data_IF_611637333193
#
_entry.id   IF_611637333193
#
_cell.length_a   1.000
_cell.length_b   1.000
_cell.length_c   1.000
_cell.angle_alpha   90.00
_cell.angle_beta   90.00
_cell.angle_gamma   90.00
#
_symmetry.space_group_name_H-M   'P 1'
#
loop_
_entity.id
_entity.type
_entity.pdbx_description
1 polymer ?
#
# COMPACT_ATOMS: atom_id res chain seq x y z
N UNK A 1 8.60 -0.44 -3.54
CA UNK A 1 7.96 -1.37 -2.06
C UNK A 1 7.16 -2.13 -2.34
N UNK A 2 7.41 -3.64 -2.23
CA UNK A 2 5.87 -4.38 -1.87
C UNK A 2 4.81 -4.26 -0.65
N UNK A 3 3.90 -4.49 -0.95
CA UNK A 3 2.57 -4.74 0.52
C UNK A 3 3.14 -4.90 1.83
N UNK A 4 3.90 -5.96 1.85
CA UNK A 4 4.64 -6.35 3.01
C UNK A 4 5.57 -5.54 3.70
N UNK A 5 6.52 -5.22 3.37
CA UNK A 5 7.57 -4.08 3.02
C UNK A 5 7.01 -3.02 3.74
N UNK A 6 5.61 -2.34 3.09
CA UNK A 6 4.58 -0.98 3.44
C UNK A 6 4.20 -1.26 5.19
N UNK A 7 3.48 -2.60 5.04
CA UNK A 7 2.91 -3.04 6.33
C UNK A 7 4.09 -2.78 7.48
N UNK A 8 5.20 -3.66 7.29
CA UNK A 8 6.23 -3.79 8.38
C UNK A 8 7.02 -2.41 8.67
N UNK A 9 7.06 -1.39 7.78
CA UNK A 9 7.50 -0.18 8.10
C UNK A 9 6.25 0.89 8.78
N UNK A 10 5.03 0.09 8.51
CA UNK A 10 3.72 1.04 8.82
C UNK A 10 3.75 0.27 10.27
N UNK A 11 4.02 -0.58 10.87
CA UNK A 11 3.96 -1.63 12.24
C UNK A 11 5.22 -0.94 12.86
N UNK A 12 6.47 -0.71 12.27
CA UNK A 12 7.58 -0.40 13.02
C UNK A 12 7.28 1.23 13.56
N UNK A 13 6.80 2.50 12.33
CA UNK A 13 6.36 3.79 12.78
C UNK A 13 5.79 3.77 13.82
N UNK A 14 4.15 3.05 14.16
CA UNK A 14 3.25 2.48 14.76
C UNK A 14 3.94 2.08 16.65
N UNK A 15 4.88 1.77 16.54
CA UNK A 15 6.16 1.34 17.71
C UNK A 15 6.90 2.53 18.41
N UNK A 16 7.53 2.98 17.05
CA UNK A 16 8.72 3.64 17.28
C UNK A 16 8.14 5.14 17.55
N UNK A 17 7.23 5.70 17.04
CA UNK A 17 6.99 6.86 16.87
C UNK A 17 5.52 7.14 18.22
N UNK A 18 5.38 8.51 18.88
CA UNK A 18 4.98 9.10 19.24
C UNK A 18 2.95 8.91 18.64
N UNK A 19 2.00 9.06 19.75
CA UNK A 19 0.66 9.14 18.93
C UNK A 19 0.79 10.36 18.14
N UNK A 20 1.04 11.06 18.06
CA UNK A 20 0.80 12.35 17.81
C UNK A 20 1.72 12.84 16.52
N UNK A 21 2.55 12.01 16.17
CA UNK A 21 3.26 11.86 14.76
C UNK A 21 2.65 10.73 13.67
N UNK A 22 2.05 9.97 13.84
CA UNK A 22 1.46 8.75 13.60
C UNK A 22 -0.10 8.39 13.58
N UNK A 23 -0.57 8.69 12.25
CA UNK A 23 -2.24 8.12 12.53
C UNK A 23 -2.18 6.84 11.49
N UNK A 24 -2.65 5.53 11.94
CA UNK A 24 -3.19 4.61 10.93
C UNK A 24 -5.05 4.67 10.64
N UNK A 25 -5.45 4.32 9.43
CA UNK A 25 -6.44 4.94 8.58
C UNK A 25 -6.66 3.70 8.20
N UNK A 26 -7.54 2.55 8.12
CA UNK A 26 -7.86 2.09 7.38
C UNK A 26 -8.48 2.07 5.82
N UNK A 27 -8.22 1.85 4.32
CA UNK A 27 -8.51 2.89 3.50
C UNK A 27 -10.26 2.18 3.61
N UNK A 28 -11.18 1.39 4.13
CA UNK A 28 -12.42 0.57 3.81
C UNK A 28 -12.92 1.72 4.80
N UNK A 29 -12.44 2.00 6.03
CA UNK A 29 -13.15 2.62 6.88
C UNK A 29 -13.07 4.49 6.98
N UNK A 30 -12.05 4.70 5.91
CA UNK A 30 -12.02 5.80 5.16
C UNK A 30 -13.02 5.76 4.07
N UNK A 31 -13.42 5.13 3.38
CA UNK A 31 -14.36 5.37 2.19
C UNK A 31 -15.51 5.22 3.10
N UNK A 32 -15.59 4.38 3.88
CA UNK A 32 -16.99 4.27 4.67
C UNK A 32 -17.22 5.23 5.46
N UNK A 33 -16.59 6.47 5.79
CA UNK A 33 -16.99 7.53 6.34
C UNK A 33 -16.29 8.37 6.67
N UNK A 34 -16.47 9.11 5.26
CA UNK A 34 -15.08 10.05 4.68
C UNK A 34 -15.34 11.26 5.89
N UNK A 35 -16.35 11.73 5.58
CA UNK A 35 -16.24 12.91 6.53
C UNK A 35 -15.41 12.64 7.59
N UNK A 36 -16.31 11.83 8.56
CA UNK A 36 -15.59 11.16 10.26
C UNK A 36 -14.07 11.48 10.00
N UNK A 37 -13.68 10.95 9.37
CA UNK A 37 -11.78 10.01 9.45
C UNK A 37 -11.01 11.59 8.21
N UNK A 38 -11.59 12.54 7.50
CA UNK A 38 -11.01 13.73 7.19
C UNK A 38 -11.36 14.38 8.19
N UNK A 39 -12.39 14.78 9.25
CA UNK A 39 -12.27 15.47 10.46
C UNK A 39 -11.03 15.30 11.00
N UNK A 40 -10.62 13.60 11.80
CA UNK A 40 -10.22 12.75 12.75
C UNK A 40 -8.12 13.74 11.95
N UNK A 41 -8.23 13.55 10.49
CA UNK A 41 -6.71 13.56 10.04
C UNK A 41 -6.90 15.54 9.93
N UNK A 42 -7.68 16.44 9.91
CA UNK A 42 -7.43 17.70 9.96
C UNK A 42 -6.95 18.12 11.41
N UNK A 43 -7.56 17.44 12.53
CA UNK A 43 -7.29 17.25 13.98
C UNK A 43 -6.03 16.74 14.31
N UNK A 44 -5.75 16.13 13.86
CA UNK A 44 -4.25 15.35 13.84
C UNK A 44 -3.03 15.94 13.38
N UNK A 45 -3.88 16.47 12.26
CA UNK A 45 -2.23 17.94 11.62
C UNK A 45 -2.49 19.06 12.16
N UNK A 46 -3.42 19.73 13.30
CA UNK A 46 -3.78 21.07 13.60
C UNK A 46 -4.37 22.05 12.70
N UNK A 47 -5.07 20.89 11.73
CA UNK A 47 -5.61 22.18 10.37
C UNK A 47 -6.99 22.42 10.50
N UNK A 48 -7.79 22.87 10.03
CA UNK A 48 -9.04 23.24 9.90
C UNK A 48 -9.89 22.51 9.01
N UNK A 49 -10.83 21.64 9.32
CA UNK A 49 -11.68 21.01 8.27
C UNK A 49 -12.37 21.67 7.27
N UNK A 50 -12.15 21.41 6.21
CA UNK A 50 -13.30 22.15 5.03
C UNK A 50 -14.13 20.58 4.34
N UNK A 51 -15.32 21.16 3.92
CA UNK A 51 -16.34 20.11 3.39
C UNK A 51 -15.76 19.87 1.77
N UNK A 52 -15.01 20.81 1.20
CA UNK A 52 -14.21 20.85 -0.19
C UNK A 52 -13.39 20.24 -0.18
N UNK A 53 -12.62 19.31 0.63
CA UNK A 53 -11.73 18.79 0.84
C UNK A 53 -12.01 17.13 0.05
N UNK A 54 -13.06 17.03 0.45
CA UNK A 54 -14.01 15.70 0.04
C UNK A 54 -13.78 16.09 -1.40
N UNK A 55 -14.71 16.76 -2.05
CA UNK A 55 -14.54 17.56 -3.19
C UNK A 55 -13.24 17.32 -4.23
N UNK A 56 -12.54 17.07 -4.02
CA UNK A 56 -10.97 16.99 -4.60
C UNK A 56 -11.08 16.46 -6.36
N UNK A 57 -12.37 16.24 -6.51
CA UNK A 57 -11.86 15.52 -8.10
C UNK A 57 -12.69 17.13 -8.90
N UNK A 58 -13.32 17.97 -8.46
CA UNK A 58 -13.90 19.05 -8.83
C UNK A 58 -12.29 20.13 -8.82
N UNK A 59 -10.95 19.89 -8.13
CA UNK A 59 -9.94 20.84 -8.39
C UNK A 59 -8.75 19.88 -8.84
N UNK A 60 -8.88 18.99 -9.35
CA UNK A 60 -7.97 17.80 -9.70
C UNK A 60 -7.36 18.03 -11.15
N UNK A 61 -8.11 18.78 -11.89
CA UNK A 61 -7.30 19.20 -13.04
C UNK A 61 -6.63 20.76 -13.27
N UNK A 62 -6.30 21.21 -12.12
CA UNK A 62 -5.88 22.44 -11.20
C UNK A 62 -5.07 22.21 -10.43
N UNK A 63 -4.92 21.04 -9.67
CA UNK A 63 -4.11 20.45 -8.64
C UNK A 63 -2.97 19.56 -9.01
N UNK A 64 -3.21 18.70 -9.97
CA UNK A 64 -2.25 17.98 -10.71
C UNK A 64 -1.49 17.91 -12.05
N UNK A 65 -0.40 18.69 -11.92
CA UNK A 65 0.35 18.84 -12.91
C UNK A 65 0.75 17.65 -14.13
N UNK A 66 0.15 17.92 -15.15
CA UNK A 66 -0.24 17.08 -16.18
C UNK A 66 1.16 15.87 -16.25
N UNK A 67 2.35 16.15 -16.21
CA UNK A 67 3.35 14.87 -16.83
C UNK A 67 3.28 13.86 -15.40
N UNK A 68 2.10 14.16 -14.36
CA UNK A 68 2.00 13.12 -13.24
C UNK A 68 0.54 12.28 -13.38
N UNK A 69 -0.01 12.09 -14.59
CA UNK A 69 -1.17 12.00 -15.36
C UNK A 69 -0.93 10.32 -14.95
N UNK A 70 -0.03 9.69 -15.48
CA UNK A 70 0.17 8.27 -15.60
C UNK A 70 -0.60 7.75 -14.09
N UNK A 71 -0.19 7.98 -13.19
CA UNK A 71 -0.50 7.29 -12.36
C UNK A 71 -1.04 7.47 -11.22
N UNK A 72 -1.90 8.95 -11.59
CA UNK A 72 -3.24 9.79 -10.83
C UNK A 72 -4.16 9.33 -11.26
N UNK A 73 -4.45 9.19 -12.54
CA UNK A 73 -6.28 8.67 -12.46
C UNK A 73 -7.27 8.78 -11.92
N UNK A 74 -6.71 7.70 -10.88
CA UNK A 74 -7.94 7.56 -10.05
C UNK A 74 -8.00 9.13 -8.48
N UNK A 75 -7.45 9.74 -9.16
CA UNK A 75 -7.48 10.84 -7.66
C UNK A 75 -8.85 11.78 -8.55
N UNK A 76 -8.70 11.38 -9.83
CA UNK A 76 -9.77 12.22 -10.76
C UNK A 76 -11.19 12.01 -10.24
N UNK A 77 -11.61 11.09 -9.59
CA UNK A 77 -12.83 10.21 -9.55
C UNK A 77 -13.62 10.39 -7.57
N UNK A 78 -14.40 10.65 -7.67
CA UNK A 78 -15.07 10.46 -6.55
C UNK A 78 -14.97 9.54 -5.84
N UNK A 79 -14.41 9.59 -4.42
CA UNK A 79 -14.59 8.59 -3.54
C UNK A 79 -15.79 7.23 -3.79
N UNK A 80 -15.07 6.28 -3.74
CA UNK A 80 -15.71 4.79 -4.82
C UNK A 80 -15.44 3.77 -3.63
N UNK A 81 -16.65 3.66 -3.10
CA UNK A 81 -16.26 1.75 -2.56
C UNK A 81 -15.42 0.48 -3.72
N UNK A 82 -16.29 1.28 -4.85
CA UNK A 82 -15.28 0.09 -6.10
C UNK A 82 -14.40 -0.60 -6.14
N UNK A 83 -13.33 0.11 -5.26
CA UNK A 83 -12.39 -0.72 -5.03
C UNK A 83 -12.36 -1.72 -4.14
N UNK A 84 -12.85 -1.41 -3.14
CA UNK A 84 -13.29 -2.50 -1.81
C UNK A 84 -13.78 -3.70 -2.46
N UNK A 85 -12.86 -4.93 -2.35
CA UNK A 85 -13.32 -6.22 -2.85
C UNK A 85 -13.09 -6.24 -4.23
N UNK A 86 -13.18 -5.76 -4.73
CA UNK A 86 -12.38 -5.85 -6.32
C UNK A 86 -11.79 -6.93 -6.89
N UNK A 87 -11.07 -7.30 -5.43
CA UNK A 87 -9.99 -8.79 -5.97
C UNK A 87 -10.49 -9.87 -5.98
N UNK A 88 -11.88 -10.12 -5.22
CA UNK A 88 -12.62 -11.11 -5.22
C UNK A 88 -13.08 -11.39 -7.04
N UNK A 89 -13.21 -10.47 -7.79
CA UNK A 89 -13.80 -9.94 -8.90
C UNK A 89 -12.62 -10.18 -10.02
N UNK A 90 -11.17 -9.50 -9.55
CA UNK A 90 -10.84 -9.05 -10.88
C UNK A 90 -9.43 -10.39 -10.59
N UNK A 91 -9.11 -11.67 -9.35
CA UNK A 91 -8.14 -11.94 -9.61
C UNK A 91 -8.73 -13.41 -9.94
N UNK A 92 -8.07 -14.21 -10.69
CA UNK A 92 -8.40 -15.42 -10.72
C UNK A 92 -7.32 -16.47 -9.30
N UNK A 93 -8.74 -17.59 -9.15
CA UNK A 93 -8.36 -18.30 -7.98
C UNK A 93 -7.18 -19.04 -7.31
N UNK A 94 -5.98 -18.93 -8.32
CA UNK A 94 -4.29 -19.38 -8.46
C UNK A 94 -4.19 -18.37 -7.81
N UNK A 95 -4.02 -17.00 -8.57
CA UNK A 95 -3.61 -15.77 -7.89
C UNK A 95 -3.85 -15.77 -6.58
N UNK A 96 -5.03 -15.81 -6.21
CA UNK A 96 -5.53 -15.80 -4.72
C UNK A 96 -5.02 -16.51 -3.86
N UNK A 97 -4.52 -17.92 -4.36
CA UNK A 97 -3.74 -19.06 -3.49
C UNK A 97 -2.56 -18.26 -3.49
N UNK A 98 -1.64 -18.15 -4.42
CA UNK A 98 -0.53 -17.47 -4.41
C UNK A 98 0.09 -16.42 -3.35
N UNK A 99 -0.98 -15.17 -3.57
CA UNK A 99 -1.13 -14.21 -2.26
C UNK A 99 -1.29 -14.74 -1.07
N UNK A 100 -2.20 -15.17 -0.87
CA UNK A 100 -3.21 -16.15 0.80
C UNK A 100 -1.89 -16.95 1.27
N UNK A 101 -0.73 -17.79 0.25
CA UNK A 101 0.21 -18.76 0.69
C UNK A 101 1.50 -17.74 1.29
N UNK A 102 1.74 -16.52 0.86
CA UNK A 102 2.71 -15.53 0.98
C UNK A 102 3.01 -14.55 1.60
N UNK A 103 1.01 -13.81 1.56
CA UNK A 103 0.97 -13.03 2.68
C UNK A 103 0.06 -13.35 3.56
N UNK A 104 -0.90 -14.44 3.55
CA UNK A 104 -1.88 -14.67 4.19
C UNK A 104 -1.90 -14.47 6.28
N UNK A 105 -0.91 -14.89 6.28
CA UNK A 105 -0.15 -14.76 7.72
C UNK A 105 -0.66 -13.10 8.27
N UNK A 106 0.14 -11.99 7.66
CA UNK A 106 0.08 -10.74 7.64
C UNK A 106 -1.50 -10.48 7.57
N UNK A 107 -1.88 -10.55 6.45
CA UNK A 107 -3.41 -10.07 6.34
C UNK A 107 -4.23 -10.50 7.49
N UNK A 108 -4.14 -11.53 7.85
CA UNK A 108 -5.15 -11.93 9.03
C UNK A 108 -4.47 -11.26 10.43
N UNK A 109 -3.46 -10.70 10.92
CA UNK A 109 -2.94 -9.74 11.46
C UNK A 109 -3.68 -8.21 11.29
N UNK A 110 -3.72 -8.11 9.92
CA UNK A 110 -4.23 -6.73 9.99
C UNK A 110 -5.88 -7.29 9.72
N UNK A 111 -6.43 -8.05 10.41
CA UNK A 111 -8.13 -8.12 10.24
C UNK A 111 -8.54 -8.32 8.62
N UNK A 112 -7.96 -8.87 8.09
CA UNK A 112 -8.19 -9.18 6.48
C UNK A 112 -8.45 -10.74 6.41
N UNK A 113 -9.83 -11.52 6.45
CA UNK A 113 -10.09 -12.68 5.94
C UNK A 113 -9.17 -13.09 4.81
N UNK A 114 -9.09 -14.72 5.18
CA UNK A 114 -8.89 -15.66 3.77
C UNK A 114 -10.13 -15.65 3.15
N UNK A 115 -9.61 -15.66 2.30
CA UNK A 115 -11.34 -15.95 0.56
C UNK A 115 -11.68 -17.64 0.79
N UNK A 116 -10.53 -18.12 1.46
CA UNK A 116 -11.43 -19.55 1.89
C UNK A 116 -11.10 -20.66 0.33
N UNK A 117 -10.34 -20.05 -0.72
CA UNK A 117 -9.99 -20.77 -1.66
C UNK A 117 -8.92 -21.85 -0.98
N UNK A 118 -9.24 -23.10 -1.81
CA UNK A 118 -8.29 -24.12 -1.35
C UNK A 118 -6.94 -24.18 -1.69
N UNK A 119 -5.71 -24.05 -0.33
CA UNK A 119 -4.83 -24.03 -0.87
C UNK A 119 -3.62 -24.91 -1.53
N UNK A 120 -4.22 -26.11 -1.69
CA UNK A 120 -3.85 -26.79 -2.51
C UNK A 120 -3.40 -26.09 -4.10
N UNK A 121 -2.34 -26.66 -4.71
CA UNK A 121 -2.55 -25.84 -6.13
C UNK A 121 -2.63 -27.20 -6.77
N UNK A 122 -3.48 -27.23 -8.13
CA UNK A 122 -4.20 -28.10 -8.94
C UNK A 122 -2.63 -28.46 -9.74
N UNK A 123 -2.35 -29.93 -10.20
CA UNK A 123 -0.81 -29.96 -10.73
C UNK A 123 -0.53 -29.24 -11.96
N UNK A 124 -2.07 -29.26 -12.90
CA UNK A 124 -2.34 -28.44 -13.96
C UNK A 124 -1.89 -26.88 -13.92
N UNK A 125 -1.93 -26.26 -12.55
CA UNK A 125 -1.40 -24.82 -12.20
C UNK A 125 -0.27 -24.81 -11.89
N UNK A 126 0.71 -25.78 -11.48
CA UNK A 126 1.63 -26.11 -10.88
C UNK A 126 2.76 -25.34 -11.23
N UNK A 127 3.22 -25.27 -13.03
CA UNK A 127 3.96 -24.54 -13.91
C UNK A 127 4.19 -22.96 -13.52
N UNK A 128 2.68 -22.70 -13.38
CA UNK A 128 2.29 -21.22 -13.73
C UNK A 128 2.90 -20.44 -12.29
N UNK A 129 2.05 -21.31 -11.00
CA UNK A 129 2.40 -21.11 -10.19
C UNK A 129 4.10 -20.80 -9.57
N UNK A 130 4.55 -21.94 -10.02
CA UNK A 130 6.43 -21.86 -9.90
C UNK A 130 6.68 -20.65 -10.76
N UNK A 131 6.43 -20.68 -12.21
CA UNK A 131 7.30 -19.22 -12.53
C UNK A 131 6.55 -18.26 -11.92
N UNK A 132 4.92 -17.87 -11.21
CA UNK A 132 5.18 -16.67 -10.94
C UNK A 132 5.77 -16.29 -9.29
N UNK A 133 5.69 -17.81 -8.88
CA UNK A 133 6.51 -17.84 -7.63
C UNK A 133 8.26 -17.38 -6.78
N UNK A 134 8.93 -18.52 -8.48
CA UNK A 134 10.28 -18.05 -8.82
C UNK A 134 10.68 -16.51 -9.56
N UNK A 135 10.05 -15.77 -10.16
CA UNK A 135 9.40 -14.53 -10.80
C UNK A 135 9.37 -13.61 -9.17
N UNK A 136 8.53 -13.82 -8.24
CA UNK A 136 8.42 -13.58 -7.32
C UNK A 136 9.44 -13.09 -6.24
N UNK A 137 10.42 -14.24 -5.91
CA UNK A 137 10.99 -14.90 -4.93
C UNK A 137 12.74 -14.29 -5.55
N UNK A 138 12.87 -14.02 -7.29
CA UNK A 138 13.97 -13.73 -7.54
C UNK A 138 14.00 -11.76 -7.59
N UNK A 139 12.38 -10.98 -8.16
CA UNK A 139 12.10 -10.38 -7.78
C UNK A 139 12.94 -9.46 -6.53
N UNK A 140 12.35 -9.96 -5.43
CA UNK A 140 12.67 -9.73 -4.23
C UNK A 140 13.80 -10.12 -3.55
N UNK A 141 14.78 -10.93 -4.45
CA UNK A 141 16.29 -11.20 -4.17
C UNK A 141 16.94 -9.97 -4.70
N UNK A 142 16.33 -9.82 -6.18
CA UNK A 142 17.16 -8.53 -7.23
C UNK A 142 16.61 -7.05 -6.39
N UNK A 143 15.61 -6.87 -6.03
CA UNK A 143 15.56 -5.82 -5.15
C UNK A 143 16.26 -5.62 -3.48
N UNK A 144 16.16 -6.78 -2.91
CA UNK A 144 16.86 -6.55 -1.50
C UNK A 144 18.84 -6.59 -1.86
N UNK A 145 19.51 -7.16 -3.56
CA UNK A 145 20.40 -7.34 -3.92
C UNK A 145 21.26 -6.64 -4.23
N UNK A 146 20.26 -5.78 -4.91
CA UNK A 146 20.51 -4.44 -5.59
C UNK A 146 20.64 -3.45 -4.54
N UNK A 147 19.44 -3.27 -3.89
CA UNK A 147 19.92 -2.37 -2.46
C UNK A 147 21.24 -2.43 -1.76
N UNK A 148 21.39 -3.74 -1.44
CA UNK A 148 22.30 -3.78 -0.66
C UNK A 148 24.08 -3.39 -1.55
N UNK A 149 23.84 -3.81 -2.98
CA UNK A 149 24.61 -4.08 -3.84
C UNK A 149 25.47 -2.30 -4.00
N UNK A 150 23.82 -1.46 -4.39
CA UNK A 150 24.32 -0.16 -4.52
C UNK A 150 24.47 0.51 -3.14
N UNK A 151 23.94 0.06 -2.13
CA UNK A 151 25.07 0.61 -0.69
C UNK A 151 26.16 0.42 -0.75
N UNK A 152 27.08 -0.63 -0.93
CA UNK A 152 28.23 -0.58 -0.62
C UNK A 152 28.93 0.12 -1.86
N UNK A 153 28.21 0.15 -3.02
CA UNK A 153 28.94 1.01 -4.62
C UNK A 153 28.46 2.96 -3.88
N UNK A 154 27.47 3.06 -3.80
CA UNK A 154 27.76 4.42 -3.52
C UNK A 154 27.02 4.86 -1.70
N UNK A 155 28.25 5.42 -0.90
CA UNK A 155 28.03 5.60 0.19
C UNK A 155 27.26 7.02 0.49
N UNK A 156 26.45 7.71 -0.12
CA UNK A 156 26.09 8.58 -0.15
C UNK A 156 24.52 8.11 0.05
N UNK A 157 23.67 8.91 0.81
CA UNK A 157 21.95 8.56 1.01
C UNK A 157 21.25 8.73 0.05
N UNK A 158 20.88 7.49 -0.62
CA UNK A 158 19.41 7.20 -1.79
C UNK A 158 18.66 8.51 -0.85
N UNK A 159 18.07 9.21 -2.02
CA UNK A 159 17.05 10.04 -1.66
C UNK A 159 15.83 9.89 -0.39
N UNK A 160 15.36 8.64 -0.56
CA UNK A 160 14.36 8.07 0.45
C UNK A 160 14.62 8.28 1.64
N UNK A 161 15.69 8.32 1.86
CA UNK A 161 16.06 8.42 3.33
C UNK A 161 16.89 9.81 3.60
N UNK A 162 17.29 10.76 2.74
CA UNK A 162 17.73 11.79 2.85
C UNK A 162 16.37 13.15 4.00
N UNK A 163 15.29 12.30 3.88
CA UNK A 163 14.74 13.21 5.06
C UNK A 163 14.93 12.63 6.12
N UNK A 164 15.75 11.73 7.22
CA UNK A 164 16.09 11.39 7.95
C UNK A 164 17.32 12.18 8.93
N UNK A 165 17.99 12.97 8.03
CA UNK A 165 18.98 13.70 9.09
C UNK A 165 18.93 15.28 8.08
N UNK A 166 17.70 15.78 9.25
CA UNK A 166 17.31 17.55 9.75
C UNK A 166 16.75 17.22 11.22
N UNK A 167 17.82 17.25 11.87
CA UNK A 167 17.16 17.54 13.15
C UNK A 167 18.87 17.80 14.13
N UNK A 168 19.36 19.28 13.84
CA UNK A 168 20.42 19.94 14.65
C UNK A 168 20.54 21.20 13.94
#
# INVERSE_FOLDING_TARGET
MNWQEAIQEGKHAKRSLPVEQFIEIRYEDFISHPEKWARELCRFLGEKYNSDMLKFQEIADIAVPDYKMPWHSATRKPLSSNAIGRWKRDLEKWQIRLIEKTTGRELKEWGYGLSGVNATIPFGEAAKYYKAFVGYRLNRWFVLGLDRFLSILYPWPLSYKAGRNKSS
#
